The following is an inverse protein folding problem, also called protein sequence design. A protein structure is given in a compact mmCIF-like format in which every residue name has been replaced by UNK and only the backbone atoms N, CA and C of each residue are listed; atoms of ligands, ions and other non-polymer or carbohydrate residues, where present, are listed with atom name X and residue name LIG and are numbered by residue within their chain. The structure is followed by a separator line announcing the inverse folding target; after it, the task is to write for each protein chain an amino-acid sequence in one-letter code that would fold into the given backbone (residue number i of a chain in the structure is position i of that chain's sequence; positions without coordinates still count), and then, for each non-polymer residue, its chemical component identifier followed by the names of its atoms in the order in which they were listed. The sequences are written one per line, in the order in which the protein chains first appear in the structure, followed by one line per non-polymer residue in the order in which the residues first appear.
data_IF_518387341337
#
_entry.id   IF_518387341337
#
_cell.length_a   1.000
_cell.length_b   1.000
_cell.length_c   1.000
_cell.angle_alpha   90.00
_cell.angle_beta   90.00
_cell.angle_gamma   90.00
#
_symmetry.space_group_name_H-M   'P 1'
#
loop_
_entity.id
_entity.type
_entity.pdbx_description
1 polymer ?
#
# COMPACT_ATOMS: atom_id res chain seq x y z
N UNK A 1 54.67 35.35 9.77
CA UNK A 1 53.17 35.09 10.45
C UNK A 1 52.77 33.98 9.61
N UNK A 2 52.68 32.85 10.82
CA UNK A 2 52.16 31.67 10.05
C UNK A 2 50.50 31.58 9.74
N UNK A 3 50.16 31.58 8.62
CA UNK A 3 49.00 31.34 8.17
C UNK A 3 48.20 30.04 8.44
N UNK A 4 47.50 29.70 9.87
CA UNK A 4 46.71 28.83 10.62
C UNK A 4 45.54 28.42 10.15
N UNK A 5 45.53 27.48 8.62
CA UNK A 5 43.95 27.00 7.49
C UNK A 5 43.76 26.13 8.88
N UNK A 6 42.59 26.58 9.31
CA UNK A 6 41.76 25.89 9.99
C UNK A 6 41.45 24.42 9.14
N UNK A 7 41.55 23.31 9.10
CA UNK A 7 41.23 21.96 8.81
C UNK A 7 39.90 21.90 9.34
N UNK A 8 38.39 22.33 8.48
CA UNK A 8 37.40 22.22 9.17
C UNK A 8 37.38 20.39 9.14
N UNK A 9 36.87 19.89 10.24
CA UNK A 9 36.32 18.47 10.24
C UNK A 9 35.60 17.96 9.35
N UNK A 10 35.88 16.94 9.16
CA UNK A 10 35.38 16.14 7.97
C UNK A 10 33.89 16.04 8.06
N UNK A 11 32.65 16.35 7.23
CA UNK A 11 31.09 16.10 8.00
C UNK A 11 31.05 14.92 7.76
N UNK A 12 30.83 14.83 9.05
CA UNK A 12 29.91 13.49 9.69
C UNK A 12 28.71 13.31 9.66
N UNK A 13 27.96 12.33 9.02
CA UNK A 13 26.33 12.01 8.15
C UNK A 13 26.21 11.36 9.15
N UNK A 14 25.00 11.16 9.76
CA UNK A 14 24.22 10.28 10.55
C UNK A 14 24.09 9.36 9.97
N UNK A 15 23.66 8.28 10.04
CA UNK A 15 23.78 6.95 9.74
C UNK A 15 22.02 6.91 8.77
N UNK A 16 21.46 7.52 9.18
CA UNK A 16 20.01 7.54 8.66
C UNK A 16 19.86 8.70 6.90
N UNK A 17 20.98 9.78 7.26
CA UNK A 17 20.90 10.64 6.41
C UNK A 17 22.29 10.07 5.02
N UNK A 18 23.03 9.23 5.89
CA UNK A 18 24.45 8.44 5.03
C UNK A 18 23.38 7.29 4.21
N UNK A 19 21.88 7.01 4.67
CA UNK A 19 21.71 5.63 3.85
C UNK A 19 20.98 6.18 3.12
N UNK A 20 20.11 7.82 3.11
CA UNK A 20 18.84 8.54 2.28
C UNK A 20 20.02 8.87 1.02
N UNK A 21 21.44 9.51 1.49
CA UNK A 21 22.11 10.03 0.03
C UNK A 21 22.40 8.95 -0.45
N UNK A 22 22.92 8.11 0.03
CA UNK A 22 23.20 6.53 -0.92
C UNK A 22 22.11 5.83 -1.91
N UNK A 23 20.58 6.02 -0.90
CA UNK A 23 19.46 5.26 -1.91
C UNK A 23 19.38 6.28 -2.62
N UNK A 24 19.54 7.41 -2.70
CA UNK A 24 19.27 8.80 -4.02
C UNK A 24 20.41 8.51 -4.73
N UNK A 25 21.64 8.58 -4.64
CA UNK A 25 22.63 8.40 -5.47
C UNK A 25 22.96 7.20 -6.47
N UNK A 26 22.19 5.91 -5.72
CA UNK A 26 21.96 4.78 -6.83
C UNK A 26 20.67 4.69 -7.51
N UNK A 27 19.87 5.18 -6.49
CA UNK A 27 18.37 5.59 -7.90
C UNK A 27 18.57 6.72 -8.85
N UNK A 28 19.10 7.81 -8.73
CA UNK A 28 19.95 8.36 -10.28
C UNK A 28 20.47 7.59 -10.45
N UNK A 29 21.66 6.72 -10.46
CA UNK A 29 21.99 5.69 -10.98
C UNK A 29 22.30 4.76 -11.94
N UNK A 30 21.08 4.68 -11.45
CA UNK A 30 19.80 3.38 -12.14
C UNK A 30 18.88 4.17 -13.30
N UNK A 31 18.38 5.18 -13.13
CA UNK A 31 17.37 5.89 -13.73
C UNK A 31 17.84 6.41 -14.77
N UNK A 32 19.31 6.38 -15.23
CA UNK A 32 20.48 6.87 -16.52
C UNK A 32 20.63 5.84 -17.19
N UNK A 33 20.82 4.28 -16.60
CA UNK A 33 20.51 3.14 -18.05
C UNK A 33 19.48 2.37 -18.17
N UNK A 34 19.79 2.49 -19.49
CA UNK A 34 18.24 1.59 -20.13
C UNK A 34 16.98 1.62 -19.61
N UNK A 35 15.86 2.35 -20.22
CA UNK A 35 14.84 2.21 -18.88
C UNK A 35 13.96 0.92 -19.08
N UNK A 36 14.48 0.30 -20.60
CA UNK A 36 13.80 -0.85 -20.56
C UNK A 36 13.99 -2.25 -20.12
N UNK A 37 15.49 -2.16 -19.54
CA UNK A 37 16.24 -3.05 -18.92
C UNK A 37 15.56 -3.94 -17.78
N UNK A 38 14.64 -4.61 -17.65
CA UNK A 38 14.30 -5.41 -16.30
C UNK A 38 15.11 -6.37 -15.71
N UNK A 39 15.83 -5.80 -14.48
CA UNK A 39 16.70 -6.62 -13.79
C UNK A 39 15.87 -7.97 -13.40
N UNK A 40 16.59 -8.98 -13.88
CA UNK A 40 16.04 -10.01 -13.06
C UNK A 40 16.69 -10.39 -11.71
N UNK A 41 15.88 -11.28 -11.09
CA UNK A 41 16.70 -11.89 -9.28
C UNK A 41 17.68 -12.15 -9.51
N UNK A 42 18.03 -12.77 -10.41
CA UNK A 42 19.49 -13.25 -10.76
C UNK A 42 20.26 -12.30 -10.51
N UNK A 43 20.62 -11.24 -11.52
CA UNK A 43 20.79 -9.81 -11.72
C UNK A 43 21.08 -9.51 -10.06
N UNK A 44 20.30 -8.99 -9.41
CA UNK A 44 20.01 -7.97 -8.54
C UNK A 44 21.10 -8.92 -7.56
N UNK A 45 20.89 -10.27 -7.18
CA UNK A 45 21.86 -11.25 -6.42
C UNK A 45 23.14 -11.35 -6.46
N UNK A 46 23.34 -11.08 -7.67
CA UNK A 46 24.83 -10.88 -8.52
C UNK A 46 25.72 -9.46 -7.84
N UNK A 47 24.50 -8.44 -8.69
CA UNK A 47 25.25 -6.82 -7.80
C UNK A 47 25.27 -6.85 -6.96
N UNK A 48 24.47 -7.29 -5.77
CA UNK A 48 24.69 -7.19 -4.19
C UNK A 48 25.71 -7.63 -3.69
N UNK A 49 25.90 -9.27 -4.23
CA UNK A 49 27.48 -9.69 -4.11
C UNK A 49 28.65 -9.19 -4.39
N UNK A 50 28.48 -8.42 -5.25
CA UNK A 50 29.87 -7.17 -6.33
C UNK A 50 30.29 -6.20 -5.09
N UNK A 51 28.83 -5.89 -4.50
CA UNK A 51 28.85 -4.73 -3.97
C UNK A 51 29.23 -5.37 -2.30
N UNK A 52 29.31 -6.23 -1.86
CA UNK A 52 29.75 -7.09 -0.56
C UNK A 52 28.31 -7.57 0.04
N UNK A 53 26.85 -7.02 -0.07
CA UNK A 53 26.03 -7.27 0.62
C UNK A 53 25.77 -8.90 0.01
N UNK A 54 25.57 -9.70 1.65
CA UNK A 54 24.61 -10.95 1.10
C UNK A 54 23.34 -11.53 0.55
N UNK A 55 23.22 -12.17 0.10
CA UNK A 55 22.73 -12.47 -0.65
C UNK A 55 21.20 -12.48 0.20
N UNK A 56 21.55 -13.32 1.02
CA UNK A 56 20.19 -14.11 2.13
C UNK A 56 19.35 -12.67 2.58
N UNK A 57 20.14 -11.29 2.92
CA UNK A 57 19.81 -10.39 3.25
C UNK A 57 18.82 -9.80 2.19
N UNK A 58 19.55 -9.69 1.14
CA UNK A 58 18.59 -9.09 -0.38
C UNK A 58 16.91 -9.68 -0.56
N UNK A 59 17.87 -11.56 -0.25
CA UNK A 59 16.35 -11.97 -0.53
C UNK A 59 15.38 -11.86 0.33
N UNK A 60 15.81 -11.21 2.03
CA UNK A 60 14.41 -11.37 3.17
C UNK A 60 14.34 -9.71 2.69
N UNK A 61 14.27 -9.21 2.26
CA UNK A 61 13.98 -8.07 1.84
C UNK A 61 13.23 -7.96 0.85
N UNK A 62 13.44 -8.38 -0.29
CA UNK A 62 12.35 -8.92 -1.69
C UNK A 62 11.07 -9.57 -1.19
N UNK A 63 11.34 -10.63 -0.27
CA UNK A 63 10.25 -11.22 0.63
C UNK A 63 9.33 -10.26 1.31
N UNK A 64 9.73 -9.79 2.18
CA UNK A 64 9.39 -8.73 2.69
C UNK A 64 8.50 -7.71 2.40
N UNK A 65 9.30 -7.03 1.01
CA UNK A 65 8.57 -6.14 0.03
C UNK A 65 7.21 -6.75 -0.41
N UNK A 66 7.40 -8.11 -1.30
CA UNK A 66 6.47 -8.93 -1.85
C UNK A 66 5.27 -9.38 -1.09
N UNK A 67 5.12 -9.61 0.11
CA UNK A 67 4.38 -9.71 1.76
C UNK A 67 3.94 -8.38 1.91
N UNK A 68 4.43 -7.16 1.51
CA UNK A 68 3.37 -6.04 1.92
C UNK A 68 2.99 -5.64 0.98
N UNK A 69 3.30 -5.66 -0.62
CA UNK A 69 2.66 -5.56 -1.87
C UNK A 69 0.74 -6.28 -1.78
N UNK A 70 1.53 -7.78 -1.55
CA UNK A 70 0.65 -8.25 -1.83
C UNK A 70 -0.59 -8.19 -0.29
N UNK A 71 -0.50 -7.73 0.67
CA UNK A 71 -1.09 -7.22 2.04
C UNK A 71 -2.03 -6.22 1.12
N UNK A 72 -1.19 -5.06 0.85
CA UNK A 72 -1.91 -4.06 0.45
C UNK A 72 -2.81 -4.05 -1.15
N UNK A 73 -2.51 -4.65 -1.87
CA UNK A 73 -3.41 -5.09 -3.11
C UNK A 73 -4.49 -5.75 -2.54
N UNK A 74 -4.54 -6.73 -1.35
CA UNK A 74 -6.03 -7.41 -0.77
C UNK A 74 -6.33 -6.53 -0.24
N UNK A 75 -5.95 -5.40 0.57
CA UNK A 75 -6.98 -4.95 0.97
C UNK A 75 -7.62 -3.34 -0.01
N UNK A 76 -6.69 -3.12 -0.58
CA UNK A 76 -7.45 -2.25 -1.71
C UNK A 76 -8.71 -2.76 -2.56
N UNK A 77 -8.22 -4.22 -2.94
CA UNK A 77 -9.47 -5.10 -3.33
C UNK A 77 -10.52 -5.34 -2.87
N UNK A 78 -10.15 -5.44 -1.07
CA UNK A 78 -11.47 -5.50 -0.36
C UNK A 78 -12.26 -4.43 -0.27
N UNK A 79 -11.68 -3.24 -0.16
CA UNK A 79 -11.99 -1.69 -0.21
C UNK A 79 -13.17 -1.21 -1.79
N UNK A 80 -12.38 -1.99 -2.63
CA UNK A 80 -13.02 -1.74 -4.01
C UNK A 80 -14.79 -2.40 -3.66
N UNK A 81 -14.42 -3.66 -3.75
CA UNK A 81 -15.67 -4.94 -3.30
C UNK A 81 -16.72 -3.90 -2.68
N UNK A 82 -16.16 -4.06 -1.01
CA UNK A 82 -17.27 -2.84 -0.63
C UNK A 82 -17.63 -1.99 -0.93
N UNK A 83 -17.17 -1.09 -1.82
CA UNK A 83 -17.68 0.40 -2.53
C UNK A 83 -18.40 0.11 -3.45
N UNK A 84 -18.48 -1.43 -4.53
CA UNK A 84 -19.45 -1.75 -5.17
C UNK A 84 -20.11 -1.72 -5.07
N UNK A 85 -20.33 -2.87 -3.89
CA UNK A 85 -21.49 -3.26 -3.07
C UNK A 85 -22.80 -1.93 -2.06
N UNK A 86 -22.04 -0.98 -1.59
CA UNK A 86 -22.78 0.18 -1.39
C UNK A 86 -22.68 1.10 -2.18
N UNK A 87 -22.29 0.82 -3.32
CA UNK A 87 -22.96 2.03 -4.34
C UNK A 87 -24.03 1.07 -5.16
N UNK A 88 -23.86 -0.04 -5.00
CA UNK A 88 -25.50 -0.75 -6.04
C UNK A 88 -26.39 -0.87 -4.75
N UNK A 89 -26.17 -0.75 -3.65
CA UNK A 89 -26.95 -0.66 -2.35
C UNK A 89 -27.65 0.88 -2.27
N UNK A 90 -27.00 1.94 -2.23
CA UNK A 90 -27.44 2.72 -2.74
C UNK A 90 -28.43 3.30 -3.74
N UNK A 91 -27.62 3.13 -4.84
CA UNK A 91 -28.83 3.30 -6.21
C UNK A 91 -29.92 2.50 -5.96
N UNK A 92 -29.68 1.28 -5.71
CA UNK A 92 -31.31 -0.26 -5.99
C UNK A 92 -31.83 0.51 -4.47
N UNK A 93 -31.75 1.32 -3.54
CA UNK A 93 -32.84 1.47 -2.61
C UNK A 93 -32.98 2.74 -2.99
N UNK A 94 -32.27 3.38 -3.35
CA UNK A 94 -32.83 5.01 -3.52
C UNK A 94 -33.87 4.76 -4.76
N UNK A 95 -33.56 4.07 -6.09
CA UNK A 95 -35.17 3.75 -6.99
C UNK A 95 -36.02 2.80 -6.03
N UNK A 96 -36.28 2.19 -5.49
CA UNK A 96 -36.89 1.76 -4.68
C UNK A 96 -37.44 2.39 -3.80
N UNK A 97 -37.29 3.70 -3.19
CA UNK A 97 -37.44 4.28 -2.52
C UNK A 97 -38.39 5.20 -2.71
N UNK A 98 -38.11 5.46 -4.60
CA UNK A 98 -38.57 6.64 -5.21
C UNK A 98 -40.35 5.71 -5.77
N UNK A 99 -39.87 4.36 -5.74
CA UNK A 99 -41.00 3.61 -6.31
C UNK A 99 -42.18 3.40 -4.82
N UNK A 100 -41.60 3.22 -4.01
CA UNK A 100 -42.60 3.07 -2.91
C UNK A 100 -43.42 4.52 -2.29
N UNK A 101 -42.49 5.79 -2.55
CA UNK A 101 -43.04 7.03 -2.39
C UNK A 101 -44.32 7.44 -3.61
N UNK A 102 -44.28 6.90 -4.82
CA UNK A 102 -44.80 7.32 -5.52
C UNK A 102 -46.42 5.97 -6.29
N UNK A 103 -46.66 4.75 -5.23
CA UNK A 103 -46.93 3.41 -5.71
C UNK A 103 -48.21 3.54 -5.15
N UNK A 104 -48.59 4.55 -3.72
CA UNK A 104 -49.72 4.72 -2.94
C UNK A 104 -49.31 4.46 -1.01
N UNK A 105 -50.42 4.19 -0.74
CA UNK A 105 -50.08 3.79 1.13
C UNK A 105 -49.29 2.72 1.25
N UNK A 106 -48.11 3.16 1.22
CA UNK A 106 -47.43 1.10 1.57
C UNK A 106 -45.81 1.94 2.17
N UNK A 107 -45.11 1.15 3.00
CA UNK A 107 -43.77 1.43 3.04
C UNK A 107 -43.64 0.00 3.34
N UNK A 108 -43.05 -0.09 2.09
CA UNK A 108 -42.36 -1.78 1.62
C UNK A 108 -40.89 -1.74 1.41
N UNK A 109 -40.30 -0.98 1.21
CA UNK A 109 -38.75 -0.49 0.83
C UNK A 109 -38.27 -0.62 2.20
N UNK A 110 -38.40 -0.94 3.08
CA UNK A 110 -37.94 -1.36 4.59
C UNK A 110 -37.37 -2.79 4.57
N UNK A 111 -38.39 -3.57 3.99
CA UNK A 111 -38.09 -5.24 3.94
C UNK A 111 -36.88 -5.57 2.96
N UNK A 112 -36.85 -4.85 1.39
CA UNK A 112 -35.20 -5.53 0.71
C UNK A 112 -34.32 -4.52 1.55
N UNK A 113 -34.41 -2.92 2.11
CA UNK A 113 -33.49 -2.48 2.76
C UNK A 113 -32.62 -3.11 3.58
N UNK A 114 -33.30 -3.91 4.75
CA UNK A 114 -32.95 -4.47 6.16
C UNK A 114 -32.38 -5.79 5.80
N UNK A 115 -33.02 -6.70 4.39
CA UNK A 115 -32.35 -8.09 4.29
C UNK A 115 -30.84 -7.40 3.68
N UNK A 116 -30.67 -6.63 2.22
CA UNK A 116 -29.69 -6.53 1.83
C UNK A 116 -28.83 -5.65 2.41
N UNK A 117 -29.37 -4.59 3.57
CA UNK A 117 -28.00 -4.01 4.32
C UNK A 117 -27.73 -4.87 5.27
N UNK A 118 -27.98 -5.71 5.47
CA UNK A 118 -27.43 -6.62 6.91
C UNK A 118 -25.66 -7.56 6.07
N UNK A 119 -26.51 -8.04 4.59
CA UNK A 119 -25.10 -8.24 3.70
C UNK A 119 -24.24 -7.59 3.86
N UNK A 120 -24.69 -6.06 3.18
CA UNK A 120 -23.54 -5.20 2.79
C UNK A 120 -22.58 -4.65 4.77
N UNK A 121 -23.69 -4.85 5.74
CA UNK A 121 -23.13 -4.67 6.86
C UNK A 121 -22.08 -5.70 7.68
N UNK A 122 -22.24 -6.78 6.96
CA UNK A 122 -21.40 -8.15 7.24
C UNK A 122 -20.06 -7.61 6.53
N UNK A 123 -20.34 -7.47 5.18
CA UNK A 123 -18.84 -7.47 4.14
C UNK A 123 -18.45 -6.21 4.99
N UNK A 124 -18.92 -5.11 4.96
CA UNK A 124 -18.28 -4.01 5.71
C UNK A 124 -17.66 -4.31 6.96
N UNK A 125 -17.89 -5.00 7.77
CA UNK A 125 -17.21 -5.73 9.73
C UNK A 125 -15.92 -6.17 8.99
N UNK A 126 -15.99 -7.06 8.08
CA UNK A 126 -15.26 -8.43 8.09
C UNK A 126 -13.75 -6.99 7.41
N UNK A 127 -14.13 -6.70 6.53
CA UNK A 127 -13.04 -5.69 5.99
C UNK A 127 -12.64 -4.77 6.93
N UNK A 128 -13.47 -4.46 8.01
CA UNK A 128 -13.10 -3.38 8.76
C UNK A 128 -11.96 -4.12 9.86
N UNK A 129 -12.38 -5.01 10.33
CA UNK A 129 -11.54 -6.28 11.30
C UNK A 129 -10.50 -6.47 10.61
N UNK A 130 -10.16 -6.69 9.17
CA UNK A 130 -9.15 -6.91 8.60
C UNK A 130 -7.90 -5.84 8.34
N UNK A 131 -8.70 -4.63 8.50
CA UNK A 131 -8.26 -3.67 8.43
C UNK A 131 -7.39 -3.29 10.20
N UNK A 132 -8.22 -3.18 10.73
CA UNK A 132 -8.12 -2.89 11.79
C UNK A 132 -6.69 -4.02 12.69
N UNK A 133 -6.65 -5.12 12.40
CA UNK A 133 -5.54 -6.35 12.45
C UNK A 133 -4.20 -5.92 12.00
N UNK A 134 -4.14 -5.39 11.06
CA UNK A 134 -3.65 -5.13 10.17
C UNK A 134 -2.80 -3.75 10.31
N UNK A 135 -3.50 -3.22 11.26
CA UNK A 135 -2.49 -1.49 11.66
C UNK A 135 -2.08 -2.10 13.22
N UNK A 136 -2.76 -2.85 13.56
CA UNK A 136 -2.04 -3.25 15.31
C UNK A 136 -0.75 -4.06 14.97
N UNK A 137 -0.58 -4.42 14.12
CA UNK A 137 0.35 -5.55 13.73
C UNK A 137 1.53 -4.29 13.30
N UNK A 138 1.08 -3.28 12.93
CA UNK A 138 2.14 -2.06 12.43
C UNK A 138 2.76 -1.19 13.49
N UNK A 139 2.41 -1.05 14.60
CA UNK A 139 2.88 -0.41 16.06
C UNK A 139 3.42 -0.93 16.94
#
# INVERSE_FOLDING_TARGET
MADTRQRSAPPSFSQNEAADIIREATARALAGKDVDRSLTREDLLAMAREMGVSEAAVESVISARAGRDKAQRRMRRAYMGLASHATSYTIVMGGLTFIDLFSGPGWWVQYPAIGWGMGLAFHAMGTLLAAFNHADKQR
#
